data_IF_274119971135
#
_entry.id   IF_274119971135
#
_cell.length_a   1.000
_cell.length_b   1.000
_cell.length_c   1.000
_cell.angle_alpha   90.00
_cell.angle_beta   90.00
_cell.angle_gamma   90.00
#
_symmetry.space_group_name_H-M   'P 1'
#
loop_
_entity.id
_entity.type
_entity.pdbx_description
1 polymer ?
#
# COMPACT_ATOMS: atom_id res chain seq x y z
N UNK A 1 16.53 16.68 -14.37
CA UNK A 1 15.91 15.18 -13.67
C UNK A 1 17.27 14.40 -14.29
N UNK A 2 18.43 13.47 -13.76
CA UNK A 2 18.95 12.69 -13.86
C UNK A 2 18.63 11.32 -13.74
N UNK A 3 18.93 10.44 -15.13
CA UNK A 3 18.81 8.67 -15.20
C UNK A 3 20.19 8.11 -14.42
N UNK A 4 19.47 7.12 -13.80
CA UNK A 4 20.54 6.37 -12.82
C UNK A 4 19.85 5.00 -13.40
N UNK A 5 20.93 4.21 -13.89
CA UNK A 5 20.58 3.04 -14.48
C UNK A 5 21.42 2.18 -13.46
N UNK A 6 20.77 0.91 -13.22
CA UNK A 6 20.96 -0.21 -12.10
C UNK A 6 20.36 -1.19 -12.79
N UNK A 7 21.41 -2.21 -12.82
CA UNK A 7 21.57 -3.78 -13.37
C UNK A 7 20.96 -4.72 -12.15
N UNK A 8 19.90 -5.20 -12.96
CA UNK A 8 18.98 -6.08 -12.17
C UNK A 8 19.85 -6.86 -11.41
N UNK A 9 20.93 -7.49 -11.76
CA UNK A 9 21.20 -8.56 -10.77
C UNK A 9 21.83 -7.85 -9.38
N UNK A 10 22.21 -6.45 -9.35
CA UNK A 10 22.15 -6.03 -7.88
C UNK A 10 20.59 -6.19 -6.96
N UNK A 11 19.72 -5.76 -7.51
CA UNK A 11 18.65 -5.47 -7.18
C UNK A 11 18.07 -7.38 -6.56
N UNK A 12 18.29 -7.96 -7.56
CA UNK A 12 18.44 -9.23 -7.03
C UNK A 12 18.88 -9.93 -6.05
N UNK A 13 19.98 -9.85 -5.71
CA UNK A 13 21.44 -9.86 -5.10
C UNK A 13 20.85 -9.54 -3.71
N UNK A 14 20.40 -7.94 -3.50
CA UNK A 14 20.44 -7.36 -2.33
C UNK A 14 19.06 -8.21 -1.75
N UNK A 15 17.80 -8.24 -2.75
CA UNK A 15 16.56 -9.18 -2.49
C UNK A 15 16.80 -10.42 -1.40
N UNK A 16 17.80 -11.49 -2.45
CA UNK A 16 18.07 -12.57 -2.01
C UNK A 16 18.53 -12.18 -0.32
N UNK A 17 19.78 -11.35 -0.56
CA UNK A 17 20.41 -11.35 0.86
C UNK A 17 19.07 -11.14 1.89
N UNK A 18 18.59 -10.20 1.76
CA UNK A 18 17.47 -9.86 2.91
C UNK A 18 16.39 -11.07 2.98
N UNK A 19 16.15 -11.85 1.81
CA UNK A 19 15.34 -12.78 2.06
C UNK A 19 15.87 -13.85 3.12
N UNK A 20 17.35 -14.07 3.08
CA UNK A 20 18.32 -14.72 3.71
C UNK A 20 18.58 -14.34 5.06
N UNK A 21 18.56 -13.57 5.33
CA UNK A 21 18.69 -12.60 7.26
C UNK A 21 17.68 -12.34 7.70
N UNK A 22 15.95 -12.68 7.36
CA UNK A 22 14.35 -12.71 7.65
C UNK A 22 14.52 -13.42 8.86
N UNK A 23 15.40 -14.93 8.99
CA UNK A 23 15.12 -15.58 9.87
C UNK A 23 16.05 -15.10 11.28
N UNK A 24 16.12 -13.79 11.49
CA UNK A 24 16.73 -12.74 12.29
C UNK A 24 16.06 -11.71 12.52
N UNK A 25 15.35 -11.48 13.82
CA UNK A 25 14.57 -10.12 14.14
C UNK A 25 15.59 -8.84 14.65
N UNK A 26 15.46 -8.08 13.77
CA UNK A 26 16.31 -6.78 13.66
C UNK A 26 18.21 -6.80 13.22
N UNK A 27 18.30 -6.74 12.02
CA UNK A 27 19.39 -6.57 11.98
C UNK A 27 19.94 -4.80 12.59
N UNK A 28 20.45 -5.22 13.41
CA UNK A 28 21.71 -3.49 13.85
C UNK A 28 22.29 -2.69 12.82
N UNK A 29 22.43 -3.40 11.60
CA UNK A 29 22.96 -2.64 10.51
C UNK A 29 21.87 -3.19 9.47
N UNK A 30 21.31 -2.18 8.81
CA UNK A 30 20.83 -2.17 7.52
C UNK A 30 21.28 -2.23 6.55
N UNK A 31 21.60 -3.34 5.80
CA UNK A 31 23.04 -2.82 4.73
C UNK A 31 22.07 -3.16 3.14
N UNK A 32 20.96 -3.44 3.60
CA UNK A 32 19.54 -3.13 2.29
C UNK A 32 19.99 -1.99 1.55
N UNK A 33 20.29 -1.80 0.14
CA UNK A 33 20.55 -0.94 -0.74
C UNK A 33 19.35 -0.35 -1.01
N UNK A 34 18.17 -1.05 -1.59
CA UNK A 34 17.15 -0.72 -2.25
C UNK A 34 15.79 -1.07 -1.51
N UNK A 35 14.77 -0.82 -1.80
CA UNK A 35 13.36 -0.32 -1.34
C UNK A 35 13.16 -0.74 0.22
N UNK A 36 14.40 0.31 0.90
CA UNK A 36 14.27 0.42 2.16
C UNK A 36 12.68 1.31 2.93
N UNK A 37 12.62 1.14 3.98
CA UNK A 37 10.95 1.50 4.63
C UNK A 37 11.30 1.96 6.36
N UNK A 38 10.47 2.28 7.05
CA UNK A 38 10.58 2.01 8.41
C UNK A 38 12.04 2.91 8.94
N UNK A 39 12.71 3.63 8.46
CA UNK A 39 13.53 3.83 9.08
C UNK A 39 13.85 4.99 10.31
N UNK A 40 14.36 5.09 11.39
CA UNK A 40 14.44 5.84 12.63
C UNK A 40 15.11 7.18 12.48
N UNK A 41 14.63 8.50 12.95
CA UNK A 41 15.21 9.63 12.86
C UNK A 41 16.25 9.57 13.24
N UNK A 42 17.63 8.94 13.54
CA UNK A 42 18.87 9.20 14.00
C UNK A 42 19.57 8.54 12.46
N UNK A 43 19.21 7.74 11.96
CA UNK A 43 19.76 7.16 10.79
C UNK A 43 19.37 8.66 9.17
N UNK A 44 18.02 9.06 10.01
CA UNK A 44 18.29 10.36 8.29
C UNK A 44 18.19 11.26 8.90
N UNK A 45 18.05 12.18 10.00
CA UNK A 45 18.47 13.29 10.69
C UNK A 45 19.95 13.97 9.76
N UNK A 46 20.81 12.86 9.85
CA UNK A 46 22.26 13.72 9.32
C UNK A 46 22.11 13.74 7.72
N UNK A 47 21.38 13.36 7.23
CA UNK A 47 21.26 13.36 5.50
C UNK A 47 20.30 14.49 5.25
N UNK A 48 19.42 14.27 5.63
CA UNK A 48 18.29 15.62 5.42
C UNK A 48 17.77 16.17 7.53
N UNK A 49 18.32 17.36 7.32
CA UNK A 49 18.56 17.86 8.78
C UNK A 49 17.06 18.80 8.92
N UNK A 50 16.75 18.91 10.08
CA UNK A 50 15.19 19.35 10.05
C UNK A 50 15.82 20.78 10.27
N UNK A 51 14.71 21.65 9.60
CA UNK A 51 14.47 23.11 10.19
C UNK A 51 13.28 23.57 10.46
N UNK A 52 12.75 25.02 10.71
CA UNK A 52 12.37 26.01 11.29
C UNK A 52 10.98 25.40 10.40
N UNK A 53 10.32 25.00 9.34
CA UNK A 53 9.45 24.66 8.58
C UNK A 53 9.36 23.15 8.56
N UNK A 54 10.38 22.33 8.63
CA UNK A 54 10.08 21.09 8.50
C UNK A 54 10.91 19.98 9.77
N UNK A 55 10.42 18.72 10.16
CA UNK A 55 10.65 17.96 11.09
C UNK A 55 10.68 16.56 10.20
N UNK A 56 11.24 15.60 10.82
CA UNK A 56 10.48 14.28 10.11
C UNK A 56 10.09 13.43 11.63
N UNK A 57 8.56 13.40 10.53
CA UNK A 57 7.72 12.60 11.15
C UNK A 57 7.07 11.39 10.56
N UNK A 58 6.00 10.34 11.19
CA UNK A 58 5.58 9.51 10.60
C UNK A 58 4.25 10.00 10.37
N UNK A 59 4.21 10.42 8.82
CA UNK A 59 2.56 11.07 7.94
C UNK A 59 1.60 10.30 7.91
N UNK A 60 0.45 10.55 8.91
CA UNK A 60 -0.57 10.39 9.03
C UNK A 60 -1.13 9.40 7.80
N UNK A 61 -2.04 8.57 8.13
CA UNK A 61 -2.76 8.01 7.04
C UNK A 61 -3.94 8.07 6.37
N UNK A 62 -4.37 9.20 6.67
CA UNK A 62 -5.97 9.35 6.21
C UNK A 62 -6.14 10.35 5.16
N UNK A 63 -4.54 11.10 4.40
CA UNK A 63 -4.59 11.80 3.41
C UNK A 63 -4.02 10.86 2.41
N UNK A 64 -3.55 9.63 1.96
CA UNK A 64 -3.53 8.48 1.55
C UNK A 64 -4.33 7.36 1.34
N UNK A 65 -5.43 7.55 1.77
CA UNK A 65 -6.62 6.50 1.76
C UNK A 65 -6.71 6.54 0.57
N UNK A 66 -6.87 5.08 -0.11
CA UNK A 66 -7.57 4.91 -1.52
C UNK A 66 -8.88 5.72 -2.03
N UNK A 67 -9.58 5.93 -0.67
CA UNK A 67 -11.31 5.57 -1.14
C UNK A 67 -10.82 7.40 -1.08
N UNK A 68 -10.49 8.24 -1.06
CA UNK A 68 -10.35 9.73 -1.22
C UNK A 68 -9.86 9.96 -2.30
N UNK A 69 -8.94 9.26 -3.43
CA UNK A 69 -8.49 9.19 -4.81
C UNK A 69 -9.14 8.85 -5.33
N UNK A 70 -10.28 7.84 -5.27
CA UNK A 70 -10.66 6.98 -5.95
C UNK A 70 -11.12 7.24 -7.29
N UNK A 71 -12.22 8.68 -6.84
CA UNK A 71 -12.68 9.09 -8.22
C UNK A 71 -11.59 9.60 -8.91
N UNK A 72 -10.19 9.72 -9.00
CA UNK A 72 -9.98 10.18 -9.50
C UNK A 72 -8.49 9.20 -10.33
N UNK A 73 -8.24 7.91 -9.71
CA UNK A 73 -7.54 6.91 -9.80
C UNK A 73 -8.62 6.32 -11.44
N UNK A 74 -10.01 6.09 -10.65
CA UNK A 74 -10.87 5.36 -11.65
C UNK A 74 -11.13 6.37 -12.73
N UNK A 75 -11.05 7.44 -12.85
CA UNK A 75 -11.40 8.75 -13.97
C UNK A 75 -9.57 8.63 -14.88
N UNK A 76 -8.56 8.23 -14.41
CA UNK A 76 -7.15 8.47 -14.94
C UNK A 76 -7.31 6.95 -15.59
N UNK A 77 -7.53 5.97 -15.01
CA UNK A 77 -7.88 4.06 -15.65
C UNK A 77 -8.73 4.27 -16.64
N UNK A 78 -9.69 5.20 -16.86
CA UNK A 78 -10.86 4.71 -17.41
C UNK A 78 -11.82 3.95 -16.81
N UNK A 79 -12.00 3.55 -16.24
CA UNK A 79 -12.52 2.64 -15.32
C UNK A 79 -14.13 2.46 -15.89
N UNK A 80 -14.66 1.62 -16.09
CA UNK A 80 -16.14 1.35 -16.66
C UNK A 80 -16.83 1.14 -15.88
N UNK A 81 -16.77 0.75 -14.85
CA UNK A 81 -17.41 0.69 -13.39
C UNK A 81 -15.93 1.02 -12.10
N UNK A 82 -16.35 1.12 -10.92
CA UNK A 82 -15.77 0.84 -9.66
C UNK A 82 -16.63 1.08 -8.52
N UNK A 83 -16.44 0.61 -7.44
CA UNK A 83 -17.69 0.32 -6.54
C UNK A 83 -16.88 0.64 -5.13
N UNK A 84 -17.41 1.04 -3.80
CA UNK A 84 -17.10 1.32 -2.33
C UNK A 84 -18.20 0.44 -2.26
N UNK A 85 -17.33 -0.46 -0.72
CA UNK A 85 -18.59 -0.97 -0.01
C UNK A 85 -18.01 -1.34 1.37
N UNK A 86 -19.06 -0.43 1.86
CA UNK A 86 -18.36 -0.63 3.52
C UNK A 86 -19.04 -2.18 4.35
N UNK A 87 -17.97 -2.43 4.50
CA UNK A 87 -18.39 -4.04 5.70
C UNK A 87 -18.97 -3.64 7.03
N UNK A 88 -19.51 -4.67 7.49
CA UNK A 88 -20.07 -4.39 8.71
C UNK A 88 -19.40 -4.57 9.67
N UNK A 89 -19.15 -3.16 10.57
CA UNK A 89 -17.88 -3.62 11.42
C UNK A 89 -18.12 -4.86 12.37
N UNK A 90 -18.77 -4.91 13.09
CA UNK A 90 -18.92 -6.37 13.53
C UNK A 90 -18.54 -7.44 13.24
N UNK A 91 -18.02 -7.93 11.82
CA UNK A 91 -16.65 -8.73 11.32
C UNK A 91 -15.51 -8.69 11.46
N UNK A 92 -15.12 -6.82 12.06
CA UNK A 92 -13.86 -7.11 12.23
C UNK A 92 -13.46 -8.02 13.39
N UNK A 93 -13.64 -8.48 14.52
CA UNK A 93 -13.19 -9.35 15.45
C UNK A 93 -13.39 -10.96 14.72
N UNK A 94 -14.22 -11.11 14.16
CA UNK A 94 -14.03 -12.27 13.61
C UNK A 94 -13.18 -13.04 12.38
N UNK A 95 -13.16 -11.67 11.22
CA UNK A 95 -11.84 -11.27 10.57
C UNK A 95 -10.55 -11.36 11.10
N UNK A 96 -10.12 -10.72 12.35
CA UNK A 96 -9.39 -10.75 13.48
C UNK A 96 -8.61 -12.41 13.44
N UNK A 97 -9.93 -13.19 13.87
CA UNK A 97 -9.86 -14.79 14.37
C UNK A 97 -9.44 -15.48 13.46
N UNK A 98 -10.03 -15.58 12.25
CA UNK A 98 -9.12 -16.12 10.86
C UNK A 98 -8.49 -15.86 10.68
N UNK A 99 -7.40 -14.52 10.74
CA UNK A 99 -6.08 -13.92 10.58
C UNK A 99 -5.12 -14.41 11.88
N UNK A 100 -5.69 -14.43 12.90
CA UNK A 100 -4.81 -15.54 13.83
C UNK A 100 -4.93 -16.66 13.96
N UNK A 101 -5.44 -17.21 13.34
CA UNK A 101 -5.75 -18.69 12.90
C UNK A 101 -5.01 -18.97 11.54
N UNK A 102 -4.77 -18.81 10.89
CA UNK A 102 -3.80 -18.82 9.76
C UNK A 102 -2.28 -17.61 10.06
N UNK A 103 -1.85 -17.01 10.77
CA UNK A 103 -0.82 -16.86 11.68
C UNK A 103 -0.31 -17.82 12.54
N UNK A 104 -1.02 -18.62 13.09
CA UNK A 104 -0.42 -19.76 14.24
C UNK A 104 -0.54 -21.22 13.37
N UNK A 105 -1.01 -21.41 12.22
CA UNK A 105 -1.02 -22.73 11.64
C UNK A 105 -1.00 -22.49 10.07
N UNK A 106 -0.45 -21.39 9.76
CA UNK A 106 -0.57 -21.17 8.13
C UNK A 106 -1.84 -22.05 7.51
N UNK A 107 -3.04 -22.13 8.10
CA UNK A 107 -4.65 -22.90 7.33
C UNK A 107 -5.42 -21.49 7.93
N UNK A 108 -6.63 -21.81 7.74
CA UNK A 108 -7.89 -21.28 8.14
C UNK A 108 -8.99 -22.48 8.20
N UNK A 109 -9.37 -22.79 9.42
CA UNK A 109 -10.34 -23.41 9.13
C UNK A 109 -12.14 -23.53 9.03
N UNK A 110 -12.11 -23.60 7.72
CA UNK A 110 -12.87 -23.96 6.56
C UNK A 110 -14.41 -23.62 7.31
N UNK A 111 -15.10 -23.89 8.55
CA UNK A 111 -16.27 -23.69 9.33
C UNK A 111 -15.78 -21.97 9.56
N UNK A 112 -14.81 -22.03 10.02
CA UNK A 112 -14.86 -20.75 10.75
C UNK A 112 -14.74 -19.36 9.50
N UNK A 113 -13.96 -19.86 8.57
CA UNK A 113 -14.30 -18.93 7.02
C UNK A 113 -15.61 -18.50 6.40
N UNK A 114 -16.65 -19.88 6.36
CA UNK A 114 -17.21 -20.08 6.16
C UNK A 114 -18.25 -19.20 6.71
N UNK A 115 -18.55 -19.07 8.20
CA UNK A 115 -19.24 -18.24 9.17
C UNK A 115 -19.31 -17.06 8.70
N UNK A 116 -17.99 -16.30 8.41
CA UNK A 116 -18.02 -15.12 8.34
C UNK A 116 -18.72 -14.72 6.81
N UNK A 117 -18.24 -15.45 5.95
CA UNK A 117 -19.24 -15.57 4.91
C UNK A 117 -20.42 -15.30 5.02
N UNK A 118 -21.36 -16.04 5.52
CA UNK A 118 -22.63 -16.43 5.36
C UNK A 118 -22.99 -15.07 5.93
N UNK A 119 -22.59 -14.68 7.31
CA UNK A 119 -22.88 -13.84 8.22
C UNK A 119 -22.82 -12.34 7.38
N UNK A 120 -21.41 -12.23 6.22
CA UNK A 120 -21.36 -10.92 5.86
C UNK A 120 -22.93 -10.89 4.42
N UNK A 121 -23.01 -12.66 3.73
CA UNK A 121 -24.23 -12.33 3.22
C UNK A 121 -24.98 -12.01 3.51
N UNK A 122 -25.48 -12.24 4.64
CA UNK A 122 -26.97 -11.89 5.11
C UNK A 122 -27.08 -10.08 5.26
N UNK A 123 -26.28 -9.59 5.28
CA UNK A 123 -25.94 -7.83 5.18
C UNK A 123 -26.75 -7.26 4.09
N UNK A 124 -26.99 -6.36 3.97
CA UNK A 124 -27.08 -4.95 2.86
C UNK A 124 -25.56 -4.89 2.37
N UNK A 125 -24.72 -4.94 2.73
CA UNK A 125 -23.36 -4.81 2.06
C UNK A 125 -23.22 -6.10 1.22
N UNK A 126 -23.21 -7.51 2.22
CA UNK A 126 -22.89 -8.76 1.46
C UNK A 126 -24.04 -9.00 0.16
N UNK A 127 -25.05 -8.64 0.35
CA UNK A 127 -26.09 -8.52 -0.51
C UNK A 127 -25.27 -8.08 -1.79
N UNK A 128 -25.10 -6.62 -1.64
CA UNK A 128 -24.69 -5.98 -2.94
C UNK A 128 -23.53 -6.50 -3.30
N UNK A 129 -22.77 -6.70 -2.39
CA UNK A 129 -21.23 -7.92 -3.09
C UNK A 129 -21.68 -9.02 -3.89
N UNK A 130 -22.48 -9.57 -3.48
CA UNK A 130 -23.14 -10.90 -4.11
C UNK A 130 -23.56 -10.51 -5.60
N UNK A 131 -24.33 -9.13 -5.68
CA UNK A 131 -24.64 -8.98 -7.22
C UNK A 131 -23.26 -8.50 -7.71
N UNK A 132 -21.64 -8.37 -7.18
CA UNK A 132 -20.61 -7.86 -7.76
C UNK A 132 -19.64 -9.17 -8.09
N UNK A 133 -19.85 -10.09 -7.21
CA UNK A 133 -18.93 -11.10 -7.06
C UNK A 133 -19.61 -12.39 -7.61
N UNK A 134 -20.36 -12.40 -8.44
CA UNK A 134 -21.16 -13.61 -9.57
C UNK A 134 -20.37 -14.90 -9.59
N UNK A 135 -18.97 -15.06 -9.40
CA UNK A 135 -18.05 -16.29 -10.19
C UNK A 135 -17.62 -15.56 -11.28
N UNK A 136 -17.98 -14.89 -11.79
CA UNK A 136 -17.87 -14.68 -13.64
C UNK A 136 -16.68 -13.15 -13.66
N UNK A 137 -17.41 -12.34 -12.90
CA UNK A 137 -16.43 -11.00 -13.18
C UNK A 137 -15.56 -10.55 -12.00
N UNK A 138 -14.39 -10.69 -12.48
CA UNK A 138 -12.98 -10.60 -11.97
C UNK A 138 -12.35 -9.07 -11.39
N UNK A 139 -12.55 -9.20 -10.26
CA UNK A 139 -12.17 -7.77 -9.60
C UNK A 139 -10.81 -7.75 -8.89
N UNK A 140 -10.38 -6.65 -8.96
CA UNK A 140 -8.87 -6.15 -8.33
C UNK A 140 -10.14 -5.91 -7.11
N UNK A 141 -9.22 -6.23 -5.46
CA UNK A 141 -9.35 -6.06 -4.22
C UNK A 141 -8.71 -5.31 -3.66
N UNK A 142 -9.49 -3.73 -2.71
CA UNK A 142 -8.92 -3.16 -1.51
C UNK A 142 -9.54 -3.32 -0.22
N UNK A 143 -8.62 -3.16 0.83
CA UNK A 143 -9.19 -2.07 1.56
C UNK A 143 -8.71 -0.50 1.53
N UNK A 144 -9.34 -0.04 2.48
CA UNK A 144 -8.70 1.59 2.04
C UNK A 144 -7.06 2.22 2.11
N UNK A 145 -6.46 1.45 2.63
CA UNK A 145 -4.78 2.08 3.15
C UNK A 145 -4.08 0.97 2.18
N UNK A 146 -4.79 -0.60 1.96
CA UNK A 146 -3.71 -1.56 1.28
C UNK A 146 -4.86 -2.23 0.83
N UNK A 147 -3.87 -3.27 -0.50
CA UNK A 147 -4.76 -4.47 -1.15
C UNK A 147 -3.65 -5.37 -0.56
N UNK A 148 -4.42 -6.78 -0.45
CA UNK A 148 -4.28 -7.88 0.67
C UNK A 148 -2.88 -8.99 -0.64
N UNK A 149 -2.37 -8.17 -1.62
CA UNK A 149 -1.46 -8.82 -2.51
C UNK A 149 -0.58 -9.63 -1.73
N UNK A 150 -0.20 -9.60 -0.74
CA UNK A 150 0.87 -10.39 -0.04
C UNK A 150 -0.13 -11.47 0.73
N UNK A 151 -1.51 -11.68 0.82
CA UNK A 151 -2.03 -13.48 0.64
C UNK A 151 -1.27 -14.04 0.00
N UNK A 152 -0.85 -15.16 0.54
CA UNK A 152 -0.62 -16.70 -0.12
C UNK A 152 -1.75 -17.26 -1.31
N UNK A 153 -3.17 -17.24 -0.81
CA UNK A 153 -4.17 -17.78 -1.01
C UNK A 153 -5.03 -16.56 -2.42
N UNK A 154 -4.12 -16.48 -3.15
CA UNK A 154 -4.34 -15.39 -4.10
C UNK A 154 -4.19 -13.82 -4.58
N UNK A 155 -3.83 -13.45 -2.68
CA UNK A 155 -4.00 -12.24 -3.31
C UNK A 155 -2.87 -10.96 -4.39
N UNK A 156 -2.12 -12.02 -5.37
CA UNK A 156 -1.79 -11.16 -7.01
C UNK A 156 -2.77 -11.89 -7.78
N UNK A 157 -3.91 -11.88 -7.95
CA UNK A 157 -5.35 -12.92 -8.23
C UNK A 157 -6.28 -11.89 -8.52
N UNK A 158 -7.46 -11.73 -9.58
CA UNK A 158 -8.87 -11.81 -9.24
C UNK A 158 -9.39 -12.25 -8.46
N UNK A 159 -10.26 -11.14 -7.67
CA UNK A 159 -11.41 -11.96 -7.07
C UNK A 159 -12.49 -12.10 -8.11
N UNK A 160 -13.68 -13.32 -7.78
CA UNK A 160 -14.99 -13.26 -8.31
C UNK A 160 -15.87 -13.75 -7.50
N UNK A 161 -15.64 -14.47 -6.18
CA UNK A 161 -16.56 -14.39 -4.89
C UNK A 161 -16.33 -13.98 -3.91
N UNK A 162 -17.55 -13.60 -3.02
CA UNK A 162 -17.15 -13.30 -1.87
C UNK A 162 -16.21 -14.07 -0.87
N UNK A 163 -16.20 -15.33 -0.77
CA UNK A 163 -15.61 -16.64 0.15
C UNK A 163 -13.54 -16.01 -0.35
N UNK A 164 -13.15 -15.60 -1.91
CA UNK A 164 -12.45 -15.14 -1.53
C UNK A 164 -11.67 -13.91 -1.51
N UNK A 165 -12.92 -12.99 -1.49
CA UNK A 165 -12.13 -11.13 -0.86
C UNK A 165 -12.38 -11.77 0.61
N UNK A 166 -12.70 -12.42 1.30
CA UNK A 166 -12.91 -12.96 2.80
C UNK A 166 -11.52 -13.80 2.95
N UNK A 167 -11.07 -14.76 1.96
CA UNK A 167 -10.45 -15.52 2.39
C UNK A 167 -8.56 -14.72 1.97
N UNK A 168 -8.57 -14.05 1.04
CA UNK A 168 -7.81 -12.79 0.68
C UNK A 168 -7.52 -11.77 2.06
N UNK A 169 -8.78 -11.29 2.41
CA UNK A 169 -8.16 -10.40 4.07
C UNK A 169 -7.96 -11.21 5.22
N UNK A 170 -8.26 -12.64 5.30
CA UNK A 170 -7.90 -13.14 6.92
C UNK A 170 -6.54 -13.50 6.35
N UNK A 171 -6.19 -13.70 5.25
CA UNK A 171 -4.45 -14.32 4.76
C UNK A 171 -3.56 -13.51 5.01
N UNK A 172 -3.79 -11.72 4.63
CA UNK A 172 -2.87 -11.05 4.53
C UNK A 172 -2.60 -10.29 5.50
N UNK A 173 -1.50 -10.29 5.58
CA UNK A 173 -0.50 -8.97 6.79
C UNK A 173 -1.13 -7.79 6.44
N UNK A 174 -0.85 -7.38 5.42
CA UNK A 174 -1.20 -5.55 4.97
C UNK A 174 -2.75 -5.75 5.10
N UNK A 175 -3.68 -6.67 4.85
CA UNK A 175 -5.29 -6.59 5.46
C UNK A 175 -5.29 -6.51 6.97
N UNK A 176 -4.74 -7.25 7.27
CA UNK A 176 -4.68 -6.92 8.92
C UNK A 176 -4.09 -5.56 9.55
N UNK A 177 -3.25 -5.35 8.88
CA UNK A 177 -2.61 -3.84 9.83
C UNK A 177 -3.55 -2.89 9.25
N UNK A 178 -4.04 -2.98 8.24
CA UNK A 178 -4.95 -1.62 7.56
C UNK A 178 -6.25 -2.22 8.34
N UNK A 179 -6.85 -2.97 9.09
CA UNK A 179 -8.35 -3.06 10.27
C UNK A 179 -7.33 -2.87 11.16
N UNK A 180 -6.79 -2.85 11.87
CA UNK A 180 -6.07 -2.92 13.37
C UNK A 180 -5.67 -1.71 13.37
N UNK A 181 -5.50 -0.95 12.15
CA UNK A 181 -5.11 0.87 12.47
C UNK A 181 -6.48 1.45 12.29
N UNK A 182 -7.06 1.05 11.32
CA UNK A 182 -8.35 1.67 11.47
C UNK A 182 -9.33 1.78 12.47
N UNK A 183 -9.06 0.30 13.18
CA UNK A 183 -9.96 0.33 14.86
C UNK A 183 -9.22 1.02 15.52
N UNK A 184 -7.91 1.60 15.36
CA UNK A 184 -7.27 2.39 16.68
C UNK A 184 -7.60 3.67 16.33
N UNK A 185 -7.46 4.09 15.28
CA UNK A 185 -7.94 5.51 14.52
C UNK A 185 -8.96 6.25 14.48
N UNK A 186 -9.93 4.77 14.49
CA UNK A 186 -11.61 5.46 14.95
C UNK A 186 -11.46 5.60 16.47
N UNK A 187 -10.95 4.53 17.19
CA UNK A 187 -11.20 5.18 18.87
C UNK A 187 -10.12 6.20 19.06
N UNK A 188 -9.34 6.64 18.61
CA UNK A 188 -8.48 8.01 18.67
C UNK A 188 -9.11 8.89 18.17
N UNK A 189 -9.93 8.99 17.52
CA UNK A 189 -11.05 10.14 16.67
C UNK A 189 -12.26 9.72 17.08
N UNK A 190 -12.81 9.24 18.17
CA UNK A 190 -13.57 8.97 18.75
C UNK A 190 -14.83 9.34 17.68
N UNK A 191 -14.77 8.51 16.42
CA UNK A 191 -15.64 7.97 15.51
C UNK A 191 -15.78 6.47 15.21
N UNK A 192 -16.94 5.83 15.00
CA UNK A 192 -17.21 5.04 13.95
C UNK A 192 -16.39 4.02 12.88
N UNK A 193 -15.66 2.84 13.15
CA UNK A 193 -14.48 2.37 12.63
C UNK A 193 -15.36 2.05 11.24
N UNK A 194 -14.58 2.23 10.15
CA UNK A 194 -14.91 1.98 9.17
C UNK A 194 -14.29 1.11 7.83
N UNK A 195 -14.93 -0.20 7.69
CA UNK A 195 -14.30 -1.13 6.98
C UNK A 195 -14.52 -0.88 5.40
N UNK A 196 -14.11 -0.16 4.83
CA UNK A 196 -14.21 0.25 3.27
C UNK A 196 -13.48 -0.87 2.64
N UNK A 197 -14.48 -1.74 1.64
CA UNK A 197 -13.62 -2.85 0.68
C UNK A 197 -14.01 -2.01 -0.40
N UNK A 198 -12.94 -1.66 -1.57
CA UNK A 198 -12.95 -1.25 -2.78
C UNK A 198 -13.23 -2.22 -3.82
N UNK A 199 -13.50 -2.37 -4.87
CA UNK A 199 -13.89 -3.32 -6.39
C UNK A 199 -13.25 -2.13 -7.40
N UNK A 200 -12.29 -2.84 -8.06
CA UNK A 200 -12.01 -2.27 -9.42
C UNK A 200 -12.15 -3.57 -10.51
N UNK A 201 -12.75 -3.13 -11.44
CA UNK A 201 -12.46 -4.48 -12.65
C UNK A 201 -11.20 -4.66 -12.79
N UNK A 202 -10.82 -5.66 -12.59
CA UNK A 202 -9.49 -6.74 -13.19
C UNK A 202 -9.30 -5.89 -14.83
N UNK A 203 -7.95 -5.62 -14.15
CA UNK A 203 -7.09 -5.29 -15.61
C UNK A 203 -5.95 -6.14 -15.60
N UNK A 204 -6.28 -7.33 -17.30
CA UNK A 204 -5.20 -8.56 -17.39
C UNK A 204 -4.12 -7.41 -18.34
N UNK A 205 -4.71 -6.07 -18.78
CA UNK A 205 -3.49 -5.85 -19.94
C UNK A 205 -2.79 -4.66 -18.67
N UNK A 206 -2.45 -5.09 -17.39
CA UNK A 206 -2.27 -4.45 -16.07
C UNK A 206 -0.23 -4.66 -16.44
N UNK A 207 0.91 -3.75 -16.98
CA UNK A 207 2.01 -4.99 -17.11
C UNK A 207 2.92 -4.27 -15.86
N UNK A 208 2.81 -4.94 -14.72
CA UNK A 208 3.81 -4.64 -13.56
C UNK A 208 5.46 -4.06 -14.08
N UNK A 209 5.68 -4.53 -15.22
CA UNK A 209 7.34 -3.63 -15.69
C UNK A 209 6.72 -2.45 -16.28
N UNK A 210 5.60 -2.03 -16.14
CA UNK A 210 5.86 -0.39 -16.52
C UNK A 210 5.04 0.11 -15.71
N UNK A 211 4.94 -0.17 -14.34
CA UNK A 211 4.77 0.66 -12.91
C UNK A 211 5.33 1.18 -12.21
N UNK A 212 5.45 2.69 -11.84
CA UNK A 212 6.47 3.66 -11.97
C UNK A 212 6.28 4.49 -10.20
N UNK A 213 7.39 4.21 -9.28
CA UNK A 213 6.82 4.97 -7.83
C UNK A 213 7.48 6.38 -8.40
N UNK A 214 6.44 7.74 -8.02
CA UNK A 214 7.11 8.89 -8.30
C UNK A 214 7.02 9.40 -6.57
N UNK A 215 8.35 9.94 -6.21
CA UNK A 215 7.97 10.62 -5.14
C UNK A 215 7.65 12.10 -4.99
N UNK A 216 6.89 12.56 -4.23
CA UNK A 216 7.03 14.18 -3.66
C UNK A 216 7.28 14.50 -2.40
N UNK A 217 8.45 15.59 -2.33
CA UNK A 217 8.89 15.42 -0.88
C UNK A 217 7.59 16.92 -0.33
N UNK A 218 7.81 17.09 0.66
CA UNK A 218 7.14 18.45 1.40
C UNK A 218 7.74 19.63 0.81
N UNK A 219 7.22 20.73 0.65
CA UNK A 219 7.87 21.69 0.04
C UNK A 219 8.94 22.20 1.37
N UNK A 220 8.49 22.01 2.46
CA UNK A 220 9.14 22.61 3.60
C UNK A 220 10.33 22.02 4.04
N UNK A 221 10.59 20.60 3.27
CA UNK A 221 12.03 20.22 3.56
C UNK A 221 13.13 20.95 2.67
N UNK A 222 12.81 21.78 1.16
CA UNK A 222 13.91 22.69 0.71
C UNK A 222 13.92 23.83 1.31
N UNK A 223 13.29 24.58 2.57
CA UNK A 223 12.97 25.74 3.26
C UNK A 223 12.35 26.15 2.63
N UNK A 224 11.24 26.26 1.40
CA UNK A 224 10.56 26.75 0.60
C UNK A 224 8.82 26.98 0.76
N UNK A 225 8.40 28.16 1.48
CA UNK A 225 7.15 28.41 2.15
C UNK A 225 6.51 28.67 1.20
N UNK A 226 5.77 27.79 0.63
CA UNK A 226 4.24 28.04 -0.37
C UNK A 226 3.27 27.94 0.14
N UNK A 227 2.38 28.71 0.34
CA UNK A 227 1.09 29.16 1.13
C UNK A 227 -0.11 28.03 0.65
N UNK A 228 0.36 27.28 -0.42
CA UNK A 228 -0.32 26.38 -0.83
C UNK A 228 0.10 24.82 -0.74
N UNK A 229 1.67 24.86 -0.12
CA UNK A 229 2.05 23.22 -0.49
C UNK A 229 1.62 22.64 0.48
N UNK A 230 1.25 20.96 0.26
CA UNK A 230 1.10 20.19 1.25
C UNK A 230 1.75 20.36 2.53
N UNK A 231 1.71 20.30 3.66
CA UNK A 231 2.75 19.62 4.84
C UNK A 231 3.27 18.85 5.11
N UNK A 232 2.71 17.21 4.01
CA UNK A 232 2.84 16.32 4.13
C UNK A 232 4.03 16.06 2.26
N UNK A 233 4.94 15.71 2.58
CA UNK A 233 5.34 14.94 0.87
C UNK A 233 3.96 13.59 0.67
N UNK A 234 4.06 13.10 -0.67
CA UNK A 234 3.13 11.83 -0.75
C UNK A 234 4.10 11.16 -1.81
N UNK A 235 3.87 9.80 -2.17
CA UNK A 235 4.19 9.15 -3.18
C UNK A 235 2.98 8.69 -4.21
N UNK A 236 3.12 8.66 -5.49
CA UNK A 236 2.25 7.76 -5.95
C UNK A 236 2.97 6.72 -6.91
N UNK A 237 1.79 5.83 -7.38
CA UNK A 237 2.35 4.68 -8.23
C UNK A 237 1.46 5.41 -9.66
N UNK A 238 2.37 5.28 -10.64
CA UNK A 238 1.58 5.26 -12.03
C UNK A 238 1.89 4.44 -12.83
N UNK A 239 0.77 3.30 -13.99
CA UNK A 239 1.25 2.54 -14.97
C UNK A 239 1.63 3.52 -16.28
N UNK A 240 2.51 3.28 -17.00
CA UNK A 240 2.28 3.64 -18.46
C UNK A 240 2.16 2.61 -19.45
N UNK A 241 1.07 3.37 -20.06
CA UNK A 241 0.18 2.52 -21.20
C UNK A 241 0.79 2.20 -22.18
N UNK A 242 0.81 1.32 -23.07
CA UNK A 242 1.90 0.98 -24.79
C UNK A 242 1.18 2.10 -25.80
N UNK A 243 0.52 3.49 -25.14
CA UNK A 243 0.21 4.28 -26.52
C UNK A 243 1.20 5.86 -25.79
N UNK A 244 1.29 5.57 -24.48
CA UNK A 244 1.82 6.29 -24.04
C UNK A 244 1.28 7.43 -22.89
N UNK A 245 0.40 6.64 -22.82
CA UNK A 245 -0.78 7.49 -21.57
C UNK A 245 -0.45 6.67 -20.67
N UNK A 246 -0.68 7.95 -19.30
CA UNK A 246 -0.29 7.57 -17.70
C UNK A 246 -1.28 7.53 -17.05
N UNK A 247 -1.73 6.64 -15.95
CA UNK A 247 -2.80 6.15 -15.22
C UNK A 247 -1.77 6.14 -13.75
N UNK A 248 -3.08 6.67 -13.15
CA UNK A 248 -2.85 6.57 -11.68
C UNK A 248 -3.25 5.69 -10.69
N UNK A 249 -2.67 4.77 -10.16
CA UNK A 249 -2.70 3.88 -9.35
C UNK A 249 -3.05 3.69 -7.91
N UNK A 250 -1.88 4.43 -7.50
CA UNK A 250 -2.65 4.98 -5.89
C UNK A 250 -1.49 6.03 -5.52
N UNK A 251 -1.94 6.69 -4.13
CA UNK A 251 -0.98 7.09 -3.57
C UNK A 251 -0.66 6.90 -2.28
N UNK A 252 0.72 6.70 -1.78
CA UNK A 252 1.33 6.25 -0.66
C UNK A 252 1.70 7.46 0.38
N UNK A 253 1.87 6.67 1.46
CA UNK A 253 2.47 8.00 2.16
C UNK A 253 4.07 8.49 1.82
N UNK A 254 4.67 9.64 2.44
CA UNK A 254 5.99 10.25 1.95
C UNK A 254 6.58 9.99 3.11
N UNK A 255 8.28 9.51 3.57
CA UNK A 255 9.36 9.76 4.01
C UNK A 255 10.26 8.66 4.69
N UNK A 256 10.92 8.91 5.06
CA UNK A 256 12.00 7.94 5.85
C UNK A 256 11.27 6.88 6.75
N UNK A 257 10.50 7.59 7.66
CA UNK A 257 9.92 7.28 8.93
C UNK A 257 8.47 6.33 8.69
N UNK A 258 8.08 6.37 7.38
CA UNK A 258 7.03 6.11 6.71
C UNK A 258 7.21 4.65 6.44
N UNK A 259 5.95 3.60 6.53
CA UNK A 259 6.26 2.11 5.77
C UNK A 259 6.39 2.52 4.43
N UNK A 260 6.39 3.59 3.63
CA UNK A 260 6.22 3.55 1.94
C UNK A 260 7.61 2.86 1.35
N UNK A 261 7.37 2.02 1.05
CA UNK A 261 9.08 1.17 0.54
C UNK A 261 9.70 2.35 -0.94
N UNK A 262 10.97 2.39 -0.75
CA UNK A 262 11.56 3.79 -1.39
C UNK A 262 11.99 2.83 -3.13
N UNK A 263 11.52 1.81 -3.71
CA UNK A 263 11.53 0.65 -4.46
C UNK A 263 13.38 0.92 -5.12
N UNK A 264 13.64 1.52 -6.51
CA UNK A 264 15.38 1.50 -6.21
C UNK A 264 16.08 2.95 -5.41
N UNK A 265 15.29 3.29 -4.63
CA UNK A 265 15.83 4.46 -3.71
C UNK A 265 16.09 4.10 -2.42
N UNK A 266 16.93 4.41 -1.43
CA UNK A 266 17.34 3.99 -0.39
C UNK A 266 17.28 5.42 0.21
N UNK A 267 16.15 5.45 1.41
CA UNK A 267 15.76 6.81 2.30
C UNK A 267 16.33 7.34 2.75
N UNK A 268 17.64 6.88 3.11
CA UNK A 268 19.06 7.36 3.81
C UNK A 268 20.38 7.62 3.03
N UNK A 269 20.47 6.67 2.10
CA UNK A 269 21.24 7.31 1.15
C UNK A 269 21.07 8.00 -0.11
N UNK A 270 19.81 8.03 -0.30
CA UNK A 270 19.44 8.87 -1.28
C UNK A 270 18.16 10.04 -1.00
N UNK A 271 18.68 10.16 0.69
CA UNK A 271 17.59 11.28 1.24
C UNK A 271 17.81 12.70 1.08
N UNK A 272 18.93 13.10 0.32
CA UNK A 272 19.00 14.18 -0.02
C UNK A 272 18.24 14.42 -1.53
N UNK A 273 18.31 13.23 -2.47
CA UNK A 273 17.48 13.50 -3.96
C UNK A 273 16.24 13.50 -3.53
N UNK A 274 15.04 12.53 -2.68
CA UNK A 274 14.13 12.40 -2.30
C UNK A 274 13.28 13.06 -1.61
N UNK A 275 14.06 14.05 -0.92
CA UNK A 275 13.51 15.15 0.13
C UNK A 275 13.80 15.96 -1.17
N UNK A 276 14.37 16.25 -1.85
CA UNK A 276 14.57 17.44 -3.01
C UNK A 276 15.59 18.44 -2.78
N UNK A 277 16.66 18.05 -2.09
CA UNK A 277 17.60 18.66 -2.09
C UNK A 277 18.60 18.97 -2.75
N UNK A 278 18.57 17.78 -3.71
CA UNK A 278 19.55 17.54 -5.14
C UNK A 278 18.28 17.46 -5.93
N UNK A 279 19.01 17.17 -7.45
CA UNK A 279 18.48 17.40 -8.30
C UNK A 279 17.87 15.97 -8.25
N UNK A 280 16.37 15.94 -9.19
CA UNK A 280 15.55 14.80 -8.63
C UNK A 280 16.16 13.65 -9.78
N UNK A 281 16.28 12.39 -9.63
CA UNK A 281 16.90 10.95 -10.53
C UNK A 281 15.24 10.36 -11.04
N UNK A 282 15.54 9.82 -12.22
CA UNK A 282 14.64 8.72 -12.84
C UNK A 282 15.36 7.71 -12.33
N UNK A 283 15.23 6.45 -12.09
CA UNK A 283 16.00 5.00 -11.90
C UNK A 283 15.35 3.90 -12.56
N UNK A 284 15.96 3.35 -13.07
CA UNK A 284 15.32 2.18 -13.86
C UNK A 284 16.72 0.68 -13.58
N UNK A 285 15.84 -0.37 -13.54
CA UNK A 285 16.96 -1.54 -14.01
C UNK A 285 16.95 -2.12 -15.10
N UNK A 286 18.10 -2.09 -16.05
CA UNK A 286 18.02 -2.53 -17.53
C UNK A 286 19.02 -3.73 -16.97
N UNK A 287 18.75 -4.57 -17.87
CA UNK A 287 19.72 -5.84 -18.22
C UNK A 287 20.68 -5.39 -19.45
#
# INVERSE_FOLDING_TARGET
MQLRKIPYSLVAADTAAIQAIQDSSNPSSRSQRFSTAHHRLDEIAPVVPSNAHFIHETPPWKPYGYTLWHPLIAKSQNLSEHHEILLPTFLYEDLLRCHSAWVATNRIHTSLLDDVVEMLKCTKSGKKLATLLDGERKWFIRLDQMSPKDSPMGGKLPSSTIHEVVTRICTSMRAYGCLTREFDDAKTEDREMQIKLVLNPWNEGMDPDKEFRVFVPPPAAKNTRKPHATEYGFSFDVTLQRNGGVQLVELNPFGALSGCGACLFNWVLDGRVMYGLEEPQFIVTLD
#
